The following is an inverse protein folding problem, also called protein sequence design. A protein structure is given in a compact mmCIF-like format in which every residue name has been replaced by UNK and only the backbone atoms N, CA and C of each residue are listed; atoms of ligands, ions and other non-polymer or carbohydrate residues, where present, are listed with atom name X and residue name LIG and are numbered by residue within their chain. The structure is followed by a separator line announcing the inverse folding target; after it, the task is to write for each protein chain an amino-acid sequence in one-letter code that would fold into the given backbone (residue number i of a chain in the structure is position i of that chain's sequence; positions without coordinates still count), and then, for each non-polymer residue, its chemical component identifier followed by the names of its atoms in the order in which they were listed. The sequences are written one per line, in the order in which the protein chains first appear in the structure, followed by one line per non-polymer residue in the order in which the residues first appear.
data_IF_999762256545
#
_entry.id   IF_999762256545
#
_cell.length_a   1.000
_cell.length_b   1.000
_cell.length_c   1.000
_cell.angle_alpha   90.00
_cell.angle_beta   90.00
_cell.angle_gamma   90.00
#
_symmetry.space_group_name_H-M   'P 1'
#
loop_
_entity.id
_entity.type
_entity.pdbx_description
1 polymer ?
#
# COMPACT_ATOMS: atom_id res chain seq x y z
N UNK A 1 -14.52 -30.42 -43.66
CA UNK A 1 -16.06 -31.48 -44.20
C UNK A 1 -16.65 -30.76 -42.92
N UNK A 2 -17.64 -29.76 -43.21
CA UNK A 2 -18.84 -29.07 -44.22
C UNK A 2 -19.93 -30.04 -44.09
N UNK A 3 -21.31 -29.65 -43.90
CA UNK A 3 -22.39 -29.99 -43.84
C UNK A 3 -22.70 -31.38 -42.70
N UNK A 4 -23.73 -30.75 -41.89
CA UNK A 4 -24.76 -29.86 -41.73
C UNK A 4 -26.21 -30.59 -41.16
N UNK A 5 -26.73 -29.59 -40.46
CA UNK A 5 -28.42 -29.94 -40.06
C UNK A 5 -29.07 -28.60 -39.65
N UNK A 6 -29.82 -28.33 -40.50
CA UNK A 6 -30.63 -26.82 -40.14
C UNK A 6 -32.19 -27.86 -39.22
N UNK A 7 -33.04 -26.90 -38.39
CA UNK A 7 -33.75 -26.84 -38.20
C UNK A 7 -34.48 -27.55 -36.72
N UNK A 8 -34.53 -26.84 -35.36
CA UNK A 8 -36.15 -26.59 -34.89
C UNK A 8 -36.05 -25.60 -33.98
N UNK A 9 -36.67 -24.46 -34.19
CA UNK A 9 -36.93 -23.40 -33.49
C UNK A 9 -38.58 -23.13 -32.96
N UNK A 10 -38.32 -23.54 -31.80
CA UNK A 10 -39.87 -23.36 -31.24
C UNK A 10 -39.44 -22.31 -29.36
N UNK A 11 -39.68 -21.52 -29.95
CA UNK A 11 -40.06 -20.15 -29.03
C UNK A 11 -39.68 -20.62 -27.72
N UNK A 12 -38.96 -19.45 -27.03
CA UNK A 12 -38.41 -18.60 -26.08
C UNK A 12 -38.29 -17.01 -26.14
N UNK A 13 -38.93 -15.79 -26.41
CA UNK A 13 -38.71 -14.59 -26.08
C UNK A 13 -37.89 -13.78 -25.22
N UNK A 14 -36.47 -14.20 -25.25
CA UNK A 14 -35.26 -12.94 -25.29
C UNK A 14 -34.94 -11.95 -25.75
N UNK A 15 -35.49 -10.31 -25.63
CA UNK A 15 -34.87 -9.48 -25.72
C UNK A 15 -33.52 -9.18 -25.98
N UNK A 16 -32.55 -10.10 -27.44
CA UNK A 16 -31.55 -9.67 -27.67
C UNK A 16 -31.36 -8.36 -27.80
N UNK A 17 -31.01 -7.57 -26.71
CA UNK A 17 -30.20 -5.85 -27.49
C UNK A 17 -28.93 -6.30 -27.88
N UNK A 18 -28.54 -6.60 -29.16
CA UNK A 18 -27.86 -6.51 -29.82
C UNK A 18 -26.93 -5.49 -29.85
N UNK A 19 -26.11 -5.08 -28.78
CA UNK A 19 -24.90 -3.85 -28.48
C UNK A 19 -24.11 -3.65 -29.95
N UNK A 20 -24.95 -2.78 -31.09
CA UNK A 20 -23.98 -2.55 -32.12
C UNK A 20 -23.36 -1.14 -31.90
N UNK A 21 -22.31 -1.31 -30.98
CA UNK A 21 -21.49 -0.58 -30.70
C UNK A 21 -19.82 -0.15 -31.54
N UNK A 22 -19.35 0.47 -31.52
CA UNK A 22 -18.08 0.14 -32.68
C UNK A 22 -16.89 -0.55 -31.94
N UNK A 23 -16.28 -1.95 -32.68
CA UNK A 23 -15.53 -2.66 -32.07
C UNK A 23 -14.33 -2.11 -31.76
N UNK A 24 -13.46 -1.86 -31.01
CA UNK A 24 -12.71 -1.49 -30.77
C UNK A 24 -11.42 -2.17 -31.11
N UNK A 25 -10.47 -1.53 -32.12
CA UNK A 25 -9.15 -2.22 -32.37
C UNK A 25 -8.20 -2.13 -31.68
N UNK A 26 -7.25 -2.85 -31.43
CA UNK A 26 -6.13 -3.02 -30.88
C UNK A 26 -5.36 -1.35 -30.91
N UNK A 27 -5.69 -0.79 -32.28
CA UNK A 27 -4.95 0.80 -32.45
C UNK A 27 -5.98 1.40 -31.85
N UNK A 28 -7.10 1.39 -31.81
CA UNK A 28 -7.96 2.46 -30.96
C UNK A 28 -7.59 2.36 -29.51
N UNK A 29 -7.33 1.34 -28.65
CA UNK A 29 -7.20 0.57 -27.60
C UNK A 29 -5.71 1.51 -27.15
N UNK A 30 -5.23 1.11 -28.29
CA UNK A 30 -3.67 2.27 -28.24
C UNK A 30 -3.62 3.51 -28.18
N UNK A 31 -4.89 3.95 -29.17
CA UNK A 31 -4.67 5.41 -29.12
C UNK A 31 -5.33 6.31 -28.03
N UNK A 32 -6.15 5.56 -26.92
CA UNK A 32 -6.97 5.72 -25.66
C UNK A 32 -5.81 5.76 -24.88
N UNK A 33 -4.69 4.65 -24.39
CA UNK A 33 -3.63 4.55 -24.17
C UNK A 33 -2.35 5.90 -24.13
N UNK A 34 -2.53 6.03 -25.17
CA UNK A 34 -1.55 7.76 -25.60
C UNK A 34 -2.49 8.87 -25.43
N UNK A 35 -3.48 8.88 -25.64
CA UNK A 35 -4.72 10.13 -25.45
C UNK A 35 -4.67 10.45 -23.36
N UNK A 36 -4.32 9.47 -22.56
CA UNK A 36 -4.21 9.20 -21.61
C UNK A 36 -2.75 9.76 -20.41
N UNK A 37 -2.32 10.95 -20.68
CA UNK A 37 -1.66 11.43 -19.20
C UNK A 37 -2.54 13.10 -20.07
N UNK A 38 -3.31 13.54 -19.09
CA UNK A 38 -3.46 14.90 -19.29
C UNK A 38 -2.47 15.52 -18.35
N UNK A 39 -1.56 15.18 -19.45
CA UNK A 39 0.16 16.39 -18.51
C UNK A 39 -0.62 17.90 -19.33
N UNK A 40 -1.32 18.30 -18.11
CA UNK A 40 -1.69 19.69 -18.27
C UNK A 40 -0.66 20.83 -18.49
N UNK A 41 -0.29 21.00 -19.70
CA UNK A 41 0.57 22.15 -20.14
C UNK A 41 0.18 23.71 -19.95
N UNK A 42 0.30 24.11 -19.62
CA UNK A 42 -0.41 25.87 -19.50
C UNK A 42 0.64 26.51 -20.49
N UNK A 43 0.57 26.61 -21.81
CA UNK A 43 1.03 27.56 -22.74
C UNK A 43 1.11 29.24 -22.69
N UNK A 44 1.61 29.62 -22.27
CA UNK A 44 1.13 30.68 -22.01
C UNK A 44 1.75 31.33 -23.57
N UNK A 45 1.07 32.09 -24.73
CA UNK A 45 1.49 31.97 -25.85
C UNK A 45 1.15 33.86 -26.15
N UNK A 46 2.15 34.86 -26.03
CA UNK A 46 1.59 35.84 -26.24
C UNK A 46 1.65 37.26 -25.28
N UNK A 47 2.84 37.81 -24.99
CA UNK A 47 2.48 39.49 -24.80
C UNK A 47 1.09 39.87 -23.52
N UNK A 48 0.87 39.64 -22.66
CA UNK A 48 0.30 40.41 -21.64
C UNK A 48 1.98 40.58 -20.58
N UNK A 49 1.68 42.33 -20.48
CA UNK A 49 2.41 42.51 -19.26
C UNK A 49 1.57 41.78 -18.03
N UNK A 50 1.48 41.03 -17.42
CA UNK A 50 0.85 39.94 -16.60
C UNK A 50 0.97 41.20 -15.51
N UNK A 51 0.16 42.36 -15.38
CA UNK A 51 0.58 43.04 -13.81
C UNK A 51 0.02 41.91 -12.77
N UNK A 52 1.53 41.15 -12.18
CA UNK A 52 1.44 40.13 -11.43
C UNK A 52 1.02 41.11 -9.74
N UNK A 53 -0.03 42.41 -9.80
CA UNK A 53 -0.93 42.53 -8.45
C UNK A 53 -1.23 41.21 -7.75
N UNK A 54 -0.06 40.41 -7.14
CA UNK A 54 -0.55 39.59 -6.07
C UNK A 54 -1.83 40.20 -5.32
N UNK A 55 -2.47 39.72 -5.46
CA UNK A 55 -4.10 40.00 -4.56
C UNK A 55 -4.16 39.52 -2.82
N UNK A 56 -3.23 40.23 -2.72
CA UNK A 56 -3.00 39.99 -0.62
C UNK A 56 -4.31 39.56 -0.43
N UNK A 57 -4.72 38.51 -0.78
CA UNK A 57 -5.30 37.90 0.01
C UNK A 57 -4.79 36.94 1.60
N UNK A 58 -5.39 36.87 2.57
CA UNK A 58 -5.13 36.17 3.43
C UNK A 58 -5.11 34.90 3.22
N UNK A 59 -3.96 34.07 3.09
CA UNK A 59 -3.46 32.54 2.87
C UNK A 59 -4.72 31.57 3.02
N UNK A 60 -4.92 30.74 1.92
CA UNK A 60 -5.94 29.58 2.18
C UNK A 60 -5.52 28.68 3.07
N UNK A 61 -6.55 28.14 3.71
CA UNK A 61 -6.24 26.60 4.74
C UNK A 61 -5.13 25.75 4.08
N UNK A 62 -5.02 25.70 3.07
CA UNK A 62 -4.51 24.49 1.55
C UNK A 62 -3.39 25.50 1.72
N UNK A 63 -3.22 27.13 1.91
CA UNK A 63 -1.53 27.67 1.98
C UNK A 63 -0.82 28.05 3.02
N UNK A 64 -1.71 27.27 3.85
CA UNK A 64 -1.15 27.46 5.33
C UNK A 64 -0.11 25.67 5.68
N UNK A 65 -1.46 25.05 5.28
CA UNK A 65 -1.02 23.38 5.10
C UNK A 65 -1.98 22.88 5.03
N UNK A 66 -1.51 22.24 3.87
CA UNK A 66 -1.84 21.28 2.68
C UNK A 66 -1.74 19.90 3.00
N UNK A 67 -2.33 18.86 2.62
CA UNK A 67 -2.91 17.49 2.92
C UNK A 67 -1.48 17.07 3.05
N UNK A 68 -0.61 17.08 2.52
CA UNK A 68 1.48 16.71 2.00
C UNK A 68 1.62 16.59 3.63
N UNK A 69 1.73 18.49 3.93
CA UNK A 69 2.56 18.74 5.24
C UNK A 69 1.47 18.49 6.38
N UNK A 70 0.34 18.20 6.56
CA UNK A 70 -0.25 17.84 7.87
C UNK A 70 0.07 15.58 7.73
N UNK A 71 0.48 15.72 6.69
CA UNK A 71 1.03 14.02 6.27
C UNK A 71 2.30 13.59 7.02
N UNK A 72 2.98 14.70 7.00
CA UNK A 72 4.43 14.63 7.04
C UNK A 72 5.14 15.18 8.48
N UNK A 73 3.67 15.71 9.32
CA UNK A 73 4.36 16.14 10.65
C UNK A 73 3.13 15.37 11.50
N UNK A 74 2.35 14.67 10.83
CA UNK A 74 1.44 12.93 11.17
C UNK A 74 3.00 12.39 11.58
N UNK A 75 3.39 11.85 10.22
CA UNK A 75 4.68 10.82 10.57
C UNK A 75 6.19 11.13 11.51
N UNK A 76 6.30 12.35 11.76
CA UNK A 76 7.86 12.65 11.85
C UNK A 76 8.01 12.60 13.43
N UNK A 77 6.98 12.49 14.33
CA UNK A 77 7.50 11.90 16.07
C UNK A 77 8.39 10.44 15.89
N UNK A 78 7.86 9.61 14.32
CA UNK A 78 8.43 8.37 14.66
C UNK A 78 8.82 7.97 13.47
N UNK A 79 9.11 8.67 12.75
CA UNK A 79 9.58 8.96 11.02
C UNK A 79 11.23 7.83 11.15
N UNK A 80 12.09 8.04 12.31
CA UNK A 80 13.22 7.65 12.61
C UNK A 80 13.58 5.96 13.33
N UNK A 81 11.71 5.86 13.63
CA UNK A 81 12.23 4.71 13.86
C UNK A 81 12.06 3.33 13.04
N UNK A 82 13.07 3.65 12.16
CA UNK A 82 13.49 2.73 11.17
C UNK A 82 14.72 1.94 11.47
N UNK A 83 15.47 0.70 10.74
CA UNK A 83 16.34 -0.02 10.73
C UNK A 83 17.06 -0.53 9.56
N UNK A 84 18.20 -0.11 9.35
CA UNK A 84 18.79 -0.82 8.31
C UNK A 84 19.67 -1.86 8.90
N UNK A 85 19.85 -2.80 8.31
CA UNK A 85 20.33 -4.18 8.70
C UNK A 85 21.67 -4.39 8.01
N UNK A 86 23.01 -4.72 8.11
CA UNK A 86 23.90 -4.69 7.06
C UNK A 86 24.34 -5.93 7.45
N UNK A 87 24.89 -6.86 6.77
CA UNK A 87 25.22 -8.35 7.06
C UNK A 87 26.43 -8.19 6.51
N UNK A 88 27.32 -8.99 6.87
CA UNK A 88 28.72 -9.69 6.99
C UNK A 88 28.82 -10.08 5.72
N UNK A 89 28.10 -10.44 5.09
CA UNK A 89 28.11 -10.77 3.23
C UNK A 89 27.69 -9.63 2.61
N UNK A 90 27.72 -8.35 3.16
CA UNK A 90 27.71 -7.47 2.25
C UNK A 90 26.45 -7.02 1.85
N UNK A 91 25.32 -7.72 2.07
CA UNK A 91 23.92 -7.63 1.83
C UNK A 91 23.44 -6.66 2.94
N UNK A 92 22.47 -5.34 2.73
CA UNK A 92 21.87 -4.16 3.12
C UNK A 92 20.20 -4.71 3.09
N UNK A 93 19.56 -5.50 4.16
CA UNK A 93 18.57 -5.44 4.74
C UNK A 93 17.70 -4.71 4.90
N UNK A 94 16.30 -3.90 5.00
CA UNK A 94 15.71 -3.39 5.39
C UNK A 94 13.49 -3.55 5.10
N UNK A 95 13.63 -3.82 6.24
CA UNK A 95 11.69 -4.13 6.48
C UNK A 95 11.53 -2.46 6.61
N UNK A 96 10.80 -2.38 5.21
CA UNK A 96 9.61 -1.21 5.04
C UNK A 96 8.47 -1.09 5.96
N UNK A 97 8.33 -0.19 6.75
CA UNK A 97 6.86 0.07 7.33
C UNK A 97 5.82 0.61 6.05
N UNK A 98 6.09 0.35 4.98
CA UNK A 98 4.64 0.21 4.65
C UNK A 98 4.34 -0.53 3.46
N UNK A 99 3.12 -0.76 2.72
CA UNK A 99 2.69 -1.81 2.28
C UNK A 99 2.99 -1.58 0.83
N UNK A 100 3.51 -2.49 -0.12
CA UNK A 100 3.82 -2.69 -1.57
C UNK A 100 2.57 -2.90 -2.30
N UNK A 101 1.57 -2.15 -3.01
CA UNK A 101 0.51 -2.55 -3.75
C UNK A 101 0.77 -2.41 -5.35
N UNK A 102 1.81 -2.59 -5.55
CA UNK A 102 2.11 -1.99 -7.21
C UNK A 102 2.58 -0.69 -7.31
N UNK A 103 2.93 -0.01 -6.47
CA UNK A 103 3.12 1.50 -6.18
C UNK A 103 5.01 1.42 -6.78
N UNK A 104 5.51 0.67 -6.96
CA UNK A 104 6.93 0.49 -6.74
C UNK A 104 7.99 1.39 -5.37
N UNK A 105 7.50 1.04 -4.38
CA UNK A 105 7.64 1.68 -2.91
C UNK A 105 9.24 0.68 -2.44
N UNK A 106 9.14 -0.46 -2.56
CA UNK A 106 10.36 -1.19 -2.45
C UNK A 106 11.75 -0.89 -3.32
N UNK A 107 11.09 -0.66 -4.77
CA UNK A 107 12.21 -0.49 -5.34
C UNK A 107 12.39 0.88 -5.48
N UNK A 108 11.54 1.77 -4.99
CA UNK A 108 12.56 3.57 -4.58
C UNK A 108 12.93 3.44 -3.24
N UNK A 109 12.72 3.04 -2.45
CA UNK A 109 13.28 2.25 -1.11
C UNK A 109 14.81 2.11 -1.74
N UNK A 110 15.08 0.85 -2.10
CA UNK A 110 15.88 0.19 -2.37
C UNK A 110 17.20 1.44 -3.34
N UNK A 111 16.26 2.16 -4.00
CA UNK A 111 17.42 3.35 -4.67
C UNK A 111 17.99 4.47 -3.75
N UNK A 112 17.29 4.71 -2.99
CA UNK A 112 17.62 5.84 -1.88
C UNK A 112 18.71 5.06 -1.22
N UNK A 113 18.63 3.88 -0.36
CA UNK A 113 19.67 3.25 -0.03
C UNK A 113 20.38 3.35 -0.71
N UNK A 114 21.02 2.65 -2.00
CA UNK A 114 21.86 2.95 -2.70
C UNK A 114 22.52 3.80 -3.00
N UNK A 115 22.15 5.41 -3.41
CA UNK A 115 22.50 6.43 -3.59
C UNK A 115 23.68 6.81 -2.03
N UNK A 116 22.87 6.59 -1.37
CA UNK A 116 23.37 6.76 0.01
C UNK A 116 24.88 5.82 0.68
N UNK A 117 24.51 4.93 0.28
CA UNK A 117 25.63 3.69 0.63
C UNK A 117 26.50 3.50 -0.77
N UNK A 118 26.17 4.03 -1.69
CA UNK A 118 27.39 3.35 -2.87
C UNK A 118 27.05 1.78 -3.01
N UNK A 119 26.30 1.33 -2.86
CA UNK A 119 26.22 0.21 -2.81
C UNK A 119 24.97 -0.31 -3.98
N UNK A 120 25.37 -1.32 -5.23
CA UNK A 120 24.59 -1.76 -6.32
C UNK A 120 22.72 -2.55 -5.69
N UNK A 121 22.11 -2.47 -6.44
CA UNK A 121 20.88 -2.67 -5.91
C UNK A 121 20.47 -4.21 -5.93
N UNK A 122 21.06 -5.04 -6.48
CA UNK A 122 21.59 -6.51 -6.36
C UNK A 122 21.92 -6.68 -4.90
N UNK A 123 22.65 -5.99 -4.05
CA UNK A 123 22.77 -6.03 -2.68
C UNK A 123 21.93 -5.28 -1.47
N UNK A 124 20.90 -5.00 -2.01
CA UNK A 124 19.53 -4.43 -1.09
C UNK A 124 18.21 -5.45 -1.37
N UNK A 125 17.79 -6.14 -0.01
CA UNK A 125 16.81 -6.65 -0.14
C UNK A 125 15.85 -6.18 0.73
N UNK A 126 14.75 -5.57 0.16
CA UNK A 126 13.69 -4.87 1.04
C UNK A 126 12.53 -5.81 1.10
N UNK A 127 12.04 -5.96 2.68
CA UNK A 127 11.12 -6.35 3.35
C UNK A 127 9.88 -6.12 3.57
N UNK A 128 8.67 -6.23 4.06
CA UNK A 128 7.13 -5.22 4.40
C UNK A 128 7.99 -5.72 5.78
N UNK A 129 7.88 -4.72 7.24
CA UNK A 129 7.95 -4.73 8.12
C UNK A 129 6.32 -5.16 8.95
N UNK A 130 6.45 -5.88 10.09
CA UNK A 130 5.35 -7.03 10.78
C UNK A 130 5.22 -5.08 11.38
N UNK A 131 3.58 -5.27 11.84
CA UNK A 131 3.08 -3.90 12.48
C UNK A 131 3.59 -3.97 13.86
N UNK A 132 3.89 -2.57 14.43
CA UNK A 132 4.76 -1.95 15.21
C UNK A 132 3.92 -0.94 16.01
N UNK A 133 3.71 -1.25 17.15
CA UNK A 133 2.22 -0.07 17.60
C UNK A 133 2.95 1.41 17.65
N UNK A 134 4.47 1.42 17.85
CA UNK A 134 5.16 2.66 17.96
C UNK A 134 4.82 3.34 16.98
N UNK A 135 5.19 3.05 15.87
CA UNK A 135 4.91 3.64 14.17
C UNK A 135 4.13 4.20 14.24
N UNK A 136 2.35 4.35 14.48
CA UNK A 136 1.03 5.17 14.89
C UNK A 136 0.91 5.66 13.24
N UNK A 137 0.85 6.86 12.34
CA UNK A 137 0.80 7.34 11.38
C UNK A 137 2.02 6.77 10.17
N UNK A 138 3.49 6.33 10.80
CA UNK A 138 4.35 6.05 9.67
C UNK A 138 4.30 4.61 9.25
N UNK A 139 3.01 3.51 10.03
CA UNK A 139 2.56 2.60 9.35
C UNK A 139 1.83 2.31 8.61
N UNK A 140 1.10 3.60 7.75
CA UNK A 140 0.21 3.67 7.02
C UNK A 140 0.58 4.09 5.53
N UNK A 141 -0.48 3.09 4.81
CA UNK A 141 -0.33 3.28 3.03
C UNK A 141 -1.58 3.69 2.52
N UNK A 142 -1.55 4.98 2.11
CA UNK A 142 -2.42 5.94 1.76
C UNK A 142 -2.03 7.77 1.46
N UNK A 143 -3.03 8.05 0.84
CA UNK A 143 -2.43 9.35 0.47
C UNK A 143 -1.61 9.66 -0.55
N UNK A 144 -0.56 8.40 -1.50
CA UNK A 144 0.77 8.54 -2.06
C UNK A 144 1.53 9.36 -1.55
N UNK A 145 2.24 9.23 0.09
CA UNK A 145 2.83 9.82 0.71
C UNK A 145 3.82 9.23 1.11
N UNK A 146 4.13 7.78 0.76
CA UNK A 146 5.44 7.05 1.13
C UNK A 146 6.67 7.32 0.98
N UNK A 147 6.93 7.80 -0.13
CA UNK A 147 8.52 7.83 -0.58
C UNK A 147 8.59 9.52 -0.50
N UNK A 148 7.97 10.35 -0.28
CA UNK A 148 7.90 11.97 -0.20
C UNK A 148 7.85 11.71 1.71
N UNK A 149 7.37 10.85 2.52
CA UNK A 149 7.74 11.06 3.52
C UNK A 149 8.40 9.93 4.05
N UNK A 150 9.06 9.16 3.64
CA UNK A 150 10.08 8.22 4.21
C UNK A 150 11.51 8.46 3.31
N UNK A 151 11.34 9.74 2.57
CA UNK A 151 13.07 9.89 2.05
C UNK A 151 13.83 10.35 2.55
N UNK A 152 12.98 11.39 3.42
CA UNK A 152 14.40 11.90 4.31
C UNK A 152 14.75 10.99 5.41
N UNK A 153 13.95 10.47 6.30
CA UNK A 153 14.45 9.31 6.68
C UNK A 153 15.25 7.87 6.76
N UNK A 154 14.84 7.63 5.61
CA UNK A 154 15.90 6.69 5.17
C UNK A 154 17.22 6.99 4.53
N UNK A 155 17.23 8.26 3.99
CA UNK A 155 18.61 8.81 3.45
C UNK A 155 19.68 9.21 4.87
N UNK A 156 19.13 9.49 5.72
CA UNK A 156 19.64 9.48 7.37
C UNK A 156 19.89 8.46 7.89
N UNK A 157 19.28 7.27 8.12
CA UNK A 157 19.84 5.94 7.93
C UNK A 157 20.69 5.15 7.65
N UNK A 158 20.54 5.64 6.60
CA UNK A 158 22.23 5.30 5.30
C UNK A 158 23.58 5.93 5.12
N UNK A 159 23.25 7.22 5.65
CA UNK A 159 24.12 8.28 5.81
C UNK A 159 25.16 8.07 7.18
N UNK A 160 24.26 7.51 8.12
CA UNK A 160 24.78 7.05 9.42
C UNK A 160 25.36 5.85 9.64
N UNK A 161 24.75 4.54 8.86
CA UNK A 161 25.56 3.42 8.28
C UNK A 161 26.80 3.64 7.34
N UNK A 162 26.52 4.45 6.42
CA UNK A 162 27.73 4.95 5.29
C UNK A 162 29.28 5.36 6.48
N UNK A 163 28.42 6.19 7.20
CA UNK A 163 29.60 6.82 8.28
C UNK A 163 30.30 5.93 8.99
N UNK A 164 29.54 4.87 10.03
CA UNK A 164 30.05 4.12 10.62
C UNK A 164 31.03 3.18 9.93
N UNK A 165 30.41 3.05 8.75
CA UNK A 165 31.71 2.12 8.19
C UNK A 165 32.84 2.72 7.98
N UNK A 166 32.53 3.81 7.13
CA UNK A 166 33.92 4.94 7.24
C UNK A 166 34.44 5.06 8.68
N UNK A 167 34.17 5.19 9.61
CA UNK A 167 34.78 4.92 11.02
C UNK A 167 35.78 3.64 11.42
N UNK A 168 34.85 2.83 11.18
CA UNK A 168 35.08 1.31 11.45
C UNK A 168 36.08 0.75 10.57
N UNK A 169 36.37 1.30 9.25
CA UNK A 169 36.92 1.37 8.34
C UNK A 169 38.88 1.77 8.86
N UNK A 170 38.70 2.93 9.01
CA UNK A 170 40.14 3.75 9.57
C UNK A 170 40.84 3.15 10.63
N UNK A 171 39.41 2.41 11.82
CA UNK A 171 39.53 2.02 12.83
C UNK A 171 40.66 0.83 12.40
N UNK A 172 40.28 -0.11 11.54
CA UNK A 172 40.54 -1.21 10.77
C UNK A 172 42.19 -0.95 10.50
N UNK A 173 42.55 0.44 9.66
CA UNK A 173 43.56 1.27 8.88
C UNK A 173 44.05 1.54 10.17
N UNK A 174 44.53 1.40 11.32
CA UNK A 174 44.83 1.79 12.59
C UNK A 174 44.71 3.10 12.99
N UNK A 175 43.72 3.60 12.72
CA UNK A 175 42.88 5.37 13.37
C UNK A 175 43.37 6.23 12.29
N UNK A 176 44.95 5.94 12.16
CA UNK A 176 45.36 7.37 11.31
C UNK A 176 44.90 8.40 9.69
N UNK A 177 44.08 7.32 9.30
CA UNK A 177 43.60 7.46 8.18
C UNK A 177 42.31 8.70 8.41
N UNK A 178 42.42 10.14 8.02
CA UNK A 178 40.83 10.99 8.08
C UNK A 178 39.89 10.24 7.53
N UNK A 179 38.28 10.39 8.01
CA UNK A 179 37.61 9.73 7.42
C UNK A 179 37.61 10.52 6.30
N UNK A 180 37.74 11.69 5.99
CA UNK A 180 37.70 12.42 4.82
C UNK A 180 39.07 12.24 3.34
N UNK A 181 39.66 11.26 3.62
CA UNK A 181 40.46 10.52 2.90
C UNK A 181 40.25 8.98 2.18
N UNK A 182 39.12 8.66 2.86
CA UNK A 182 37.99 7.78 2.66
C UNK A 182 36.97 7.83 2.09
N UNK A 183 36.85 6.96 0.95
CA UNK A 183 35.64 7.05 -0.33
C UNK A 183 34.65 5.65 -0.23
N UNK A 184 33.48 5.70 -0.42
CA UNK A 184 32.64 4.56 -0.33
C UNK A 184 32.61 4.60 -1.61
N UNK A 185 32.50 3.10 -2.35
CA UNK A 185 32.38 2.84 -3.60
C UNK A 185 32.07 1.47 -3.96
N UNK A 186 30.97 1.21 -4.34
CA UNK A 186 30.83 -0.25 -4.79
C UNK A 186 30.60 -1.08 -4.08
N UNK A 187 29.95 -0.74 -2.60
CA UNK A 187 29.65 -1.50 -1.34
C UNK A 187 31.05 -1.72 -0.39
N UNK A 188 32.10 -1.22 -0.67
CA UNK A 188 33.65 -0.59 -0.33
C UNK A 188 33.90 0.69 0.29
N UNK A 189 34.76 0.26 1.38
CA UNK A 189 35.42 1.32 1.69
C UNK A 189 37.06 1.47 0.74
N UNK A 190 37.30 2.50 0.43
CA UNK A 190 38.48 2.92 -0.65
C UNK A 190 39.40 3.81 0.29
N UNK A 191 40.66 3.37 0.71
CA UNK A 191 41.41 4.31 1.50
C UNK A 191 42.41 4.52 0.64
N UNK A 192 43.23 5.79 0.71
CA UNK A 192 44.14 6.61 -0.43
C UNK A 192 45.33 6.05 -0.66
N UNK A 193 45.79 4.85 0.22
CA UNK A 193 46.81 4.01 -0.08
C UNK A 193 46.55 2.88 -1.53
N UNK A 194 45.00 2.34 -1.88
CA UNK A 194 44.46 1.52 -2.84
C UNK A 194 43.73 0.60 -2.04
N UNK A 195 43.73 0.45 -0.58
CA UNK A 195 43.40 -0.29 -0.04
C UNK A 195 41.95 -0.51 0.35
N UNK A 196 41.19 -1.59 -0.43
CA UNK A 196 39.72 -1.96 -0.56
C UNK A 196 39.30 -2.88 1.10
N UNK A 197 38.61 -2.58 1.38
CA UNK A 197 37.39 -3.06 2.34
C UNK A 197 36.31 -3.20 2.37
N UNK A 198 35.30 -4.60 2.17
CA UNK A 198 34.57 -4.68 2.11
C UNK A 198 33.63 -4.06 3.08
N UNK A 199 32.39 -3.63 2.70
CA UNK A 199 31.06 -3.12 3.97
C UNK A 199 31.03 -4.60 4.36
N UNK A 200 30.62 -5.89 4.23
CA UNK A 200 30.75 -7.57 4.98
C UNK A 200 32.22 -7.34 6.11
N UNK A 201 33.11 -6.84 5.44
CA UNK A 201 34.08 -7.16 6.71
C UNK A 201 34.08 -6.18 7.60
N UNK A 202 33.43 -4.90 7.47
CA UNK A 202 33.12 -3.71 8.66
C UNK A 202 32.00 -3.85 9.33
N UNK A 203 30.87 -4.76 8.45
CA UNK A 203 29.61 -5.02 9.09
C UNK A 203 30.24 -5.33 10.77
N UNK A 204 30.18 -6.01 12.00
CA UNK A 204 30.41 -6.35 12.82
C UNK A 204 31.26 -5.06 13.55
N UNK A 205 32.14 -4.74 12.82
CA UNK A 205 32.63 -3.63 13.95
C UNK A 205 32.09 -2.29 13.41
N UNK A 206 30.90 -2.14 12.50
CA UNK A 206 30.31 -0.63 12.33
C UNK A 206 29.02 -1.14 13.17
N UNK A 207 28.62 -2.43 13.54
CA UNK A 207 27.65 -2.76 14.68
C UNK A 207 27.10 -1.67 15.93
N UNK A 208 26.41 -1.24 16.66
CA UNK A 208 26.41 -0.47 17.11
C UNK A 208 25.23 -1.33 18.42
N UNK A 209 24.90 -1.19 19.31
CA UNK A 209 24.23 -2.28 20.58
C UNK A 209 23.49 -1.19 20.87
N UNK A 210 23.98 0.36 21.21
CA UNK A 210 23.51 1.08 21.86
C UNK A 210 22.41 2.10 21.07
N UNK A 211 21.23 3.31 21.13
CA UNK A 211 20.75 4.19 20.15
C UNK A 211 21.69 5.30 20.92
N UNK A 212 22.36 5.93 20.05
CA UNK A 212 22.77 7.27 20.14
C UNK A 212 22.14 8.03 19.17
N UNK A 213 22.12 9.41 19.74
CA UNK A 213 22.09 10.80 18.84
C UNK A 213 23.31 11.25 18.12
N UNK A 214 23.16 11.33 16.25
CA UNK A 214 24.24 11.33 15.11
C UNK A 214 23.82 12.47 14.84
N UNK A 215 24.68 13.21 14.00
CA UNK A 215 24.46 13.58 12.97
C UNK A 215 24.86 13.34 11.55
N UNK A 216 24.10 13.20 10.89
CA UNK A 216 24.09 12.63 9.25
C UNK A 216 24.36 13.53 8.43
N UNK A 217 25.90 13.42 7.51
CA UNK A 217 25.84 14.31 6.16
C UNK A 217 25.21 13.64 5.11
N UNK A 218 24.03 13.95 4.94
CA UNK A 218 23.78 12.96 3.28
C UNK A 218 24.67 13.78 2.33
N UNK A 219 24.62 12.83 1.17
CA UNK A 219 25.10 13.30 0.10
C UNK A 219 24.01 14.11 -0.65
N UNK A 220 24.70 14.96 -1.91
CA UNK A 220 24.36 15.84 -2.24
C UNK A 220 23.62 15.24 -3.63
N UNK A 221 22.20 15.79 -4.04
CA UNK A 221 21.93 15.60 -5.33
C UNK A 221 22.77 14.94 -6.84
N UNK A 222 23.48 15.29 -6.38
CA UNK A 222 24.65 15.99 -7.96
C UNK A 222 25.30 14.92 -7.33
N UNK A 223 25.71 13.69 -6.38
CA UNK A 223 26.07 12.83 -6.21
C UNK A 223 25.94 11.20 -5.95
N UNK A 224 24.26 11.71 -6.73
CA UNK A 224 23.53 10.17 -6.61
C UNK A 224 23.60 10.05 -8.29
N UNK A 225 23.56 8.16 -7.95
CA UNK A 225 24.00 7.81 -9.54
C UNK A 225 23.29 6.52 -9.81
N UNK A 226 21.82 6.54 -8.73
CA UNK A 226 20.41 5.86 -9.12
C UNK A 226 19.27 6.81 -8.77
N UNK A 227 19.12 7.28 -8.02
CA UNK A 227 18.01 8.70 -8.18
C UNK A 227 17.96 9.38 -9.35
N UNK A 228 16.93 9.18 -10.46
CA UNK A 228 16.81 10.52 -11.79
C UNK A 228 17.46 9.51 -12.81
N UNK A 229 17.99 7.91 -12.01
CA UNK A 229 17.51 7.50 -13.90
C UNK A 229 16.64 6.20 -13.65
N UNK A 230 16.40 5.95 -14.82
CA UNK A 230 15.42 4.96 -15.29
C UNK A 230 15.98 3.30 -14.50
N UNK A 231 15.39 2.62 -13.87
CA UNK A 231 15.36 1.35 -12.96
C UNK A 231 14.28 0.42 -13.62
N UNK A 232 15.14 -0.65 -13.76
CA UNK A 232 13.68 -1.73 -13.36
C UNK A 232 13.15 -2.06 -12.10
N UNK A 233 12.28 -2.57 -11.84
CA UNK A 233 11.54 -3.36 -10.78
C UNK A 233 12.42 -4.38 -9.69
N UNK A 234 13.19 -3.87 -8.38
CA UNK A 234 13.57 -5.37 -7.63
C UNK A 234 12.95 -6.48 -7.86
N UNK A 235 11.19 -6.31 -7.74
CA UNK A 235 10.53 -7.82 -7.87
C UNK A 235 10.34 -7.51 -9.12
N UNK A 236 10.71 -7.18 -10.11
CA UNK A 236 10.32 -7.42 -11.42
C UNK A 236 10.04 -9.03 -12.13
N UNK A 237 11.67 -9.33 -12.13
CA UNK A 237 12.16 -10.89 -12.17
C UNK A 237 11.02 -11.84 -11.91
N UNK A 238 11.22 -11.63 -10.50
CA UNK A 238 9.75 -12.36 -9.27
C UNK A 238 8.29 -12.83 -9.59
N UNK A 239 8.41 -11.10 -10.38
CA UNK A 239 6.47 -10.88 -10.80
C UNK A 239 6.53 -12.15 -12.41
N UNK A 240 7.30 -11.51 -13.10
CA UNK A 240 6.85 -12.15 -14.42
C UNK A 240 7.13 -13.51 -14.48
N UNK A 241 7.87 -14.20 -13.76
CA UNK A 241 8.05 -15.72 -13.54
C UNK A 241 6.82 -16.48 -12.78
N UNK A 242 6.38 -15.43 -12.04
CA UNK A 242 5.19 -16.26 -11.13
C UNK A 242 6.04 -16.63 -9.69
N UNK A 243 7.37 -16.59 -9.10
CA UNK A 243 7.64 -16.52 -7.97
C UNK A 243 7.23 -15.64 -7.45
N UNK A 244 6.68 -14.61 -7.27
CA UNK A 244 6.79 -13.71 -6.24
C UNK A 244 4.76 -14.24 -5.60
N UNK A 245 5.52 -14.45 -3.91
CA UNK A 245 4.08 -14.75 -3.79
C UNK A 245 3.13 -13.88 -3.15
N UNK A 246 1.87 -13.78 -3.30
CA UNK A 246 0.73 -13.03 -2.76
C UNK A 246 0.50 -13.80 -1.49
N UNK A 247 -0.65 -13.45 -0.76
CA UNK A 247 -1.19 -14.26 0.54
C UNK A 247 -2.17 -15.49 0.29
N UNK A 248 -2.75 -15.14 -0.80
CA UNK A 248 -3.07 -16.57 -1.50
C UNK A 248 -2.42 -17.42 -2.10
N UNK A 249 -1.39 -17.39 -2.63
CA UNK A 249 -0.06 -18.45 -3.04
C UNK A 249 0.60 -18.86 -1.75
N UNK A 250 0.70 -18.83 -0.68
CA UNK A 250 0.87 -19.13 0.45
C UNK A 250 0.25 -20.35 1.05
N UNK A 251 1.22 -21.58 1.05
CA UNK A 251 0.82 -23.05 1.13
C UNK A 251 0.78 -22.88 2.41
N UNK A 252 0.05 -22.74 3.59
CA UNK A 252 0.12 -22.95 4.89
C UNK A 252 -0.11 -24.35 5.76
N UNK A 253 0.86 -25.11 5.96
CA UNK A 253 0.34 -26.80 6.14
C UNK A 253 -0.79 -26.75 7.56
N UNK A 254 -1.69 -27.08 7.34
CA UNK A 254 -3.08 -27.69 8.06
C UNK A 254 -4.26 -26.41 8.19
N UNK A 255 -3.61 -25.12 7.13
CA UNK A 255 -4.87 -24.17 7.11
C UNK A 255 -5.97 -24.48 6.28
N UNK A 256 -6.93 -24.08 7.25
CA UNK A 256 -8.13 -24.61 6.04
C UNK A 256 -8.74 -23.41 5.55
N UNK A 257 -9.71 -23.56 4.12
CA UNK A 257 -10.15 -22.60 3.86
C UNK A 257 -11.29 -21.77 4.60
N UNK A 258 -11.31 -20.64 4.29
CA UNK A 258 -12.55 -19.89 5.29
C UNK A 258 -13.72 -18.88 3.97
N UNK A 259 -14.68 -19.00 3.78
CA UNK A 259 -15.36 -18.12 3.07
C UNK A 259 -16.49 -17.47 3.84
N UNK A 260 -17.09 -16.52 3.38
CA UNK A 260 -18.20 -15.68 4.07
C UNK A 260 -18.93 -15.60 3.13
N UNK A 261 -20.38 -16.28 3.47
CA UNK A 261 -22.05 -15.55 3.13
C UNK A 261 -22.15 -14.44 3.50
N UNK A 262 -22.31 -13.36 2.47
CA UNK A 262 -22.61 -12.07 2.60
C UNK A 262 -24.36 -11.33 2.36
N UNK A 263 -24.56 -10.76 3.25
CA UNK A 263 -25.72 -10.10 3.21
C UNK A 263 -26.14 -9.47 1.96
N UNK A 264 -26.91 -9.56 0.85
CA UNK A 264 -27.67 -8.76 -0.24
C UNK A 264 -27.28 -7.26 -0.09
N UNK A 265 -27.10 -6.38 0.84
CA UNK A 265 -27.36 -5.36 1.00
C UNK A 265 -26.43 -4.37 1.75
N UNK A 266 -25.97 -3.15 1.66
CA UNK A 266 -24.34 -2.63 2.05
C UNK A 266 -24.50 -2.59 3.62
N UNK A 267 -23.52 -3.30 4.74
CA UNK A 267 -23.83 -3.69 6.01
C UNK A 267 -24.90 -3.55 6.06
N UNK A 268 -25.87 -4.72 5.98
CA UNK A 268 -26.76 -6.11 6.46
C UNK A 268 -25.82 -6.90 7.31
N UNK A 269 -27.12 -7.02 8.14
CA UNK A 269 -26.95 -7.96 9.10
C UNK A 269 -27.40 -9.83 9.03
N UNK A 270 -26.77 -10.51 9.81
CA UNK A 270 -27.58 -11.68 9.78
C UNK A 270 -28.87 -11.83 10.80
N UNK A 271 -29.76 -12.15 10.30
CA UNK A 271 -30.98 -12.30 11.29
C UNK A 271 -30.95 -13.26 11.74
N UNK A 272 -30.78 -15.01 10.54
CA UNK A 272 -30.95 -15.91 11.47
C UNK A 272 -30.47 -17.28 10.22
N UNK A 273 -29.87 -17.98 10.57
CA UNK A 273 -29.72 -19.22 9.22
C UNK A 273 -30.22 -20.30 10.10
N UNK A 274 -31.29 -20.32 9.45
CA UNK A 274 -32.54 -21.81 9.50
C UNK A 274 -32.32 -23.01 9.30
N UNK A 275 -30.96 -23.28 8.22
CA UNK A 275 -30.27 -24.72 7.77
C UNK A 275 -28.90 -24.87 8.90
N UNK A 276 -28.26 -24.01 9.43
CA UNK A 276 -27.03 -24.31 9.91
C UNK A 276 -26.46 -25.76 10.07
N UNK A 277 -27.77 -26.39 11.11
CA UNK A 277 -27.04 -27.44 11.32
C UNK A 277 -27.05 -28.62 10.37
N UNK A 278 -27.34 -28.83 8.91
CA UNK A 278 -27.25 -29.45 7.90
C UNK A 278 -27.11 -28.87 7.03
N UNK A 279 -26.19 -27.60 7.29
CA UNK A 279 -24.54 -27.13 6.28
C UNK A 279 -23.55 -27.64 6.81
N UNK A 280 -23.63 -27.45 8.50
CA UNK A 280 -22.85 -28.23 9.13
C UNK A 280 -22.16 -29.79 8.70
N UNK A 281 -23.59 -29.94 8.57
CA UNK A 281 -23.01 -31.88 8.05
C UNK A 281 -22.63 -32.05 7.19
N UNK A 282 -22.66 -30.94 6.31
CA UNK A 282 -21.82 -31.14 4.90
C UNK A 282 -20.64 -31.71 4.32
N UNK A 283 -20.48 -32.56 3.46
CA UNK A 283 -18.44 -33.32 3.54
C UNK A 283 -18.02 -32.43 3.66
N UNK A 284 -16.61 -32.19 4.94
CA UNK A 284 -15.48 -31.98 5.38
C UNK A 284 -15.37 -30.24 5.71
N UNK A 285 -17.14 -29.48 6.02
CA UNK A 285 -17.49 -28.68 6.33
C UNK A 285 -17.29 -28.83 8.11
N UNK A 286 -16.40 -27.83 8.67
CA UNK A 286 -15.56 -28.05 10.20
C UNK A 286 -16.84 -27.22 10.51
N UNK A 287 -17.10 -26.17 10.45
CA UNK A 287 -17.63 -24.83 11.11
C UNK A 287 -18.00 -23.65 10.23
N UNK A 288 -19.40 -23.34 10.99
CA UNK A 288 -20.67 -22.17 10.41
C UNK A 288 -20.36 -21.30 11.27
N UNK A 289 -20.37 -19.87 11.33
CA UNK A 289 -20.47 -19.28 12.78
C UNK A 289 -20.92 -18.08 11.76
N UNK A 290 -21.99 -17.51 12.71
CA UNK A 290 -22.76 -16.05 12.15
C UNK A 290 -21.54 -14.81 12.72
N UNK A 291 -21.19 -14.12 12.04
CA UNK A 291 -20.18 -13.01 12.56
C UNK A 291 -20.97 -11.54 12.14
N UNK A 292 -20.99 -10.33 12.23
CA UNK A 292 -21.36 -9.14 12.28
C UNK A 292 -21.56 -8.79 10.77
N UNK A 293 -20.80 -9.40 10.10
CA UNK A 293 -21.18 -9.17 8.37
C UNK A 293 -21.23 -10.19 7.54
N UNK A 294 -21.78 -11.10 7.80
CA UNK A 294 -21.76 -12.19 7.65
C UNK A 294 -22.06 -13.69 7.82
N UNK A 295 -22.22 -14.89 7.24
CA UNK A 295 -21.68 -16.45 7.55
C UNK A 295 -20.25 -17.16 7.43
N UNK A 296 -19.63 -16.86 8.50
CA UNK A 296 -18.59 -17.73 7.69
C UNK A 296 -18.38 -19.21 7.70
N UNK A 297 -17.87 -19.48 6.59
CA UNK A 297 -17.37 -21.50 6.48
C UNK A 297 -16.35 -21.62 6.21
N UNK A 298 -15.79 -22.77 7.05
CA UNK A 298 -14.97 -23.45 7.33
C UNK A 298 -15.03 -24.82 6.73
N UNK A 299 -13.97 -25.10 5.62
CA UNK A 299 -14.13 -26.39 5.11
C UNK A 299 -12.59 -26.76 4.90
N UNK A 300 -12.37 -28.21 4.32
CA UNK A 300 -11.46 -28.67 3.73
C UNK A 300 -10.36 -28.54 2.31
N UNK A 301 -11.98 -27.97 1.82
CA UNK A 301 -11.61 -27.55 0.26
C UNK A 301 -12.70 -25.97 0.13
N UNK A 302 -11.75 -25.27 -0.72
CA UNK A 302 -12.44 -23.99 -1.22
C UNK A 302 -14.32 -24.46 -1.68
N UNK A 303 -13.65 -25.96 -2.80
CA UNK A 303 -15.02 -26.32 -3.13
C UNK A 303 -15.68 -26.68 -2.22
N UNK A 304 -15.49 -27.58 -1.23
CA UNK A 304 -16.76 -27.53 -0.10
C UNK A 304 -17.30 -26.35 0.77
N UNK A 305 -16.56 -25.06 0.77
CA UNK A 305 -16.52 -24.15 1.32
C UNK A 305 -17.87 -23.56 0.29
N UNK A 306 -17.94 -23.00 -0.86
CA UNK A 306 -18.73 -22.69 -1.90
C UNK A 306 -19.58 -23.45 -2.17
N UNK A 307 -19.95 -24.87 -1.81
CA UNK A 307 -21.07 -25.50 -1.50
C UNK A 307 -21.74 -25.71 -0.86
N UNK A 308 -21.27 -25.43 0.29
CA UNK A 308 -21.93 -25.21 1.64
C UNK A 308 -22.34 -23.38 2.18
N UNK A 309 -21.78 -22.92 1.17
CA UNK A 309 -22.30 -21.16 0.59
C UNK A 309 -23.85 -21.10 0.24
N UNK A 310 -23.42 -21.85 -1.03
CA UNK A 310 -24.83 -21.69 -1.66
C UNK A 310 -26.09 -22.47 -0.98
N UNK A 311 -25.85 -23.38 -0.37
CA UNK A 311 -26.67 -24.16 0.71
C UNK A 311 -27.01 -23.40 1.41
N UNK A 312 -26.57 -22.63 2.30
CA UNK A 312 -26.89 -21.23 3.38
C UNK A 312 -28.56 -20.71 3.24
N UNK A 313 -29.59 -21.23 4.02
CA UNK A 313 -30.52 -20.89 3.89
C UNK A 313 -30.51 -19.67 5.09
N UNK A 314 -30.06 -18.43 4.98
CA UNK A 314 -29.88 -17.03 5.96
C UNK A 314 -30.93 -16.20 5.66
N UNK A 315 -31.91 -15.83 6.19
CA UNK A 315 -32.39 -14.16 6.44
C UNK A 315 -31.47 -13.09 6.44
N UNK A 316 -31.56 -12.09 6.22
CA UNK A 316 -30.50 -11.03 6.25
C UNK A 316 -31.43 -9.64 6.60
N UNK A 317 -31.08 -9.06 7.97
CA UNK A 317 -31.60 -7.99 8.12
C UNK A 317 -31.46 -6.79 7.82
N UNK A 318 -31.74 -5.62 7.40
CA UNK A 318 -31.55 -4.47 6.91
C UNK A 318 -29.84 -3.96 6.90
N UNK A 319 -28.91 -3.47 6.15
CA UNK A 319 -28.33 -2.30 6.30
C UNK A 319 -28.63 -0.77 6.47
N UNK A 320 -28.37 -0.01 7.23
CA UNK A 320 -28.04 1.02 7.55
C UNK A 320 -28.69 2.36 6.13
N UNK A 321 -28.28 1.80 4.79
CA UNK A 321 -28.42 2.40 3.66
C UNK A 321 -29.63 1.46 3.08
N UNK A 322 -30.33 0.87 3.44
CA UNK A 322 -31.48 -0.18 2.55
C UNK A 322 -32.59 0.56 2.22
N UNK A 323 -32.94 0.02 1.49
CA UNK A 323 -33.95 0.97 0.54
C UNK A 323 -34.13 1.98 -0.15
N UNK A 324 -32.72 2.80 -0.21
CA UNK A 324 -32.29 3.92 -0.27
C UNK A 324 -31.55 3.88 -1.83
N UNK A 325 -32.44 4.92 -2.95
CA UNK A 325 -32.04 4.95 -3.77
C UNK A 325 -30.51 5.95 -4.43
N UNK A 326 -29.68 5.92 -5.46
CA UNK A 326 -28.69 6.81 -5.82
C UNK A 326 -29.16 8.34 -5.50
N UNK A 327 -30.11 9.00 -5.49
CA UNK A 327 -30.69 10.31 -5.80
C UNK A 327 -30.89 10.57 -4.02
N UNK A 328 -31.62 9.55 -3.41
CA UNK A 328 -31.57 9.56 -1.56
C UNK A 328 -30.10 10.12 -1.02
N UNK A 329 -29.55 9.16 -1.53
CA UNK A 329 -28.22 9.39 -1.15
C UNK A 329 -27.45 10.82 -1.34
N UNK A 330 -27.51 11.32 -2.67
CA UNK A 330 -26.99 12.31 -3.13
C UNK A 330 -27.56 13.12 -2.54
N UNK A 331 -28.84 13.25 -1.94
CA UNK A 331 -29.64 14.58 -1.44
C UNK A 331 -29.06 14.62 0.67
N UNK A 332 -29.07 13.40 0.47
CA UNK A 332 -28.48 13.51 2.21
C UNK A 332 -27.23 14.31 2.05
N UNK A 333 -25.86 13.59 0.99
CA UNK A 333 -24.42 14.36 0.47
C UNK A 333 -24.86 15.92 0.63
N UNK A 334 -25.70 16.40 -0.70
CA UNK A 334 -25.70 17.67 -0.47
C UNK A 334 -26.23 18.50 0.61
N UNK A 335 -27.16 18.00 1.44
CA UNK A 335 -27.41 18.26 2.84
C UNK A 335 -26.79 18.53 3.75
N UNK A 336 -25.50 17.46 3.73
CA UNK A 336 -24.28 18.04 4.70
C UNK A 336 -22.96 18.56 4.13
N UNK A 337 -23.46 18.87 2.81
CA UNK A 337 -21.95 19.94 2.36
C UNK A 337 -21.78 21.60 3.18
N UNK A 338 -21.00 21.23 3.98
CA UNK A 338 -20.85 22.93 4.54
C UNK A 338 -20.35 23.97 3.48
N UNK A 339 -21.60 25.09 3.25
CA UNK A 339 -21.11 26.05 2.11
C UNK A 339 -20.02 26.54 2.31
N UNK A 340 -19.45 26.93 1.52
CA UNK A 340 -17.94 27.92 1.26
C UNK A 340 -18.41 29.02 1.37
N UNK A 341 -17.68 29.29 2.58
CA UNK A 341 -18.05 30.71 2.92
C UNK A 341 -17.07 31.38 1.99
N UNK A 342 -17.48 32.14 1.13
CA UNK A 342 -16.88 32.97 -0.15
C UNK A 342 -16.73 34.77 0.67
N UNK A 343 -15.72 35.41 1.21
CA UNK A 343 -15.50 36.78 1.14
C UNK A 343 -16.50 37.38 0.41
N UNK A 344 -17.49 38.60 0.49
CA UNK A 344 -18.22 39.40 -0.37
C UNK A 344 -17.48 40.35 -0.32
N UNK A 345 -16.40 40.70 -1.73
CA UNK A 345 -15.57 41.55 -2.12
C UNK A 345 -16.68 42.67 -3.14
N UNK A 346 -16.50 43.74 -2.77
CA UNK A 346 -17.49 44.71 -3.02
C UNK A 346 -16.77 45.18 -4.65
N UNK A 347 -15.20 44.39 -4.87
CA UNK A 347 -15.06 44.97 -6.69
C UNK A 347 -14.49 44.15 -6.92
N UNK A 348 -15.18 43.66 -8.05
CA UNK A 348 -15.10 43.02 -9.31
C UNK A 348 -14.23 41.27 -9.08
N UNK A 349 -14.92 40.27 -8.50
CA UNK A 349 -15.06 38.87 -8.82
C UNK A 349 -16.21 38.58 -9.77
N UNK A 350 -16.28 38.12 -10.74
CA UNK A 350 -17.71 36.99 -10.89
C UNK A 350 -17.21 35.33 -10.62
N UNK A 351 -18.19 35.39 -9.74
CA UNK A 351 -18.28 34.06 -9.02
C UNK A 351 -18.99 33.06 -10.27
N UNK A 352 -18.28 32.02 -10.25
CA UNK A 352 -18.79 30.90 -10.24
C UNK A 352 -18.61 29.89 -9.64
N UNK A 353 -19.60 29.32 -9.30
CA UNK A 353 -19.70 28.32 -8.40
C UNK A 353 -20.45 26.75 -9.17
N UNK A 354 -19.68 25.69 -8.82
CA UNK A 354 -19.85 24.14 -10.01
C UNK A 354 -19.55 23.29 -8.46
N UNK A 355 -20.43 22.65 -8.93
CA UNK A 355 -21.14 21.26 -7.86
C UNK A 355 -20.45 20.37 -8.84
N UNK A 356 -19.44 19.55 -8.21
CA UNK A 356 -19.14 18.33 -9.17
C UNK A 356 -19.76 16.85 -8.11
N UNK A 357 -19.38 16.01 -8.74
CA UNK A 357 -20.50 15.02 -8.35
C UNK A 357 -19.06 13.79 -8.45
N UNK A 358 -18.40 13.21 -7.57
CA UNK A 358 -17.08 12.24 -7.66
C UNK A 358 -17.64 10.80 -7.24
N UNK A 359 -17.71 9.89 -7.96
CA UNK A 359 -18.75 8.83 -7.75
C UNK A 359 -17.29 7.99 -7.10
N UNK A 360 -17.80 6.94 -6.10
CA UNK A 360 -16.86 6.50 -5.76
C UNK A 360 -16.03 5.35 -7.07
N UNK A 361 -14.89 5.39 -7.21
CA UNK A 361 -14.19 4.36 -7.97
C UNK A 361 -13.97 2.80 -7.05
N UNK A 362 -14.55 1.99 -7.70
CA UNK A 362 -13.81 0.54 -7.50
C UNK A 362 -12.38 0.35 -7.67
N UNK A 363 -11.38 0.18 -6.57
CA UNK A 363 -9.85 -0.43 -6.88
C UNK A 363 -9.66 -1.25 -7.47
N UNK A 364 -10.91 -2.05 -7.67
CA UNK A 364 -10.24 -3.46 -8.62
C UNK A 364 -9.60 -4.28 -8.55
N UNK A 365 -8.52 -4.73 -7.31
CA UNK A 365 -7.22 -4.90 -7.21
C UNK A 365 -7.87 -6.43 -7.59
N UNK A 366 -6.87 -6.92 -8.36
CA UNK A 366 -6.41 -8.64 -9.30
C UNK A 366 -6.96 -9.47 -7.87
N UNK A 367 -5.95 -8.88 -7.20
CA UNK A 367 -6.11 -9.70 -5.72
C UNK A 367 -7.35 -9.96 -5.02
N UNK A 368 -8.01 -10.92 -4.96
CA UNK A 368 -9.10 -10.63 -3.93
C UNK A 368 -8.54 -10.08 -2.30
N UNK A 369 -9.47 -9.40 -1.39
CA UNK A 369 -9.38 -9.60 0.13
C UNK A 369 -9.20 -10.87 0.71
N UNK A 370 -8.00 -11.23 1.06
CA UNK A 370 -7.48 -12.10 1.57
C UNK A 370 -6.09 -12.42 3.01
N UNK A 371 -6.59 -13.49 4.53
CA UNK A 371 -5.96 -13.19 5.15
C UNK A 371 -5.85 -15.07 5.82
N UNK A 372 -4.11 -14.89 5.82
CA UNK A 372 -3.92 -16.07 6.73
C UNK A 372 -4.09 -16.12 7.95
N UNK A 373 -4.91 -16.41 8.72
CA UNK A 373 -4.79 -16.71 10.83
C UNK A 373 -3.96 -17.72 11.18
N UNK A 374 -3.28 -17.75 11.62
CA UNK A 374 -2.58 -18.59 13.02
C UNK A 374 -2.96 -18.05 13.99
N UNK A 375 -3.85 -19.27 14.93
CA UNK A 375 -3.55 -18.70 16.60
C UNK A 375 -3.55 -20.15 17.40
N UNK A 376 -2.13 -20.17 17.76
CA UNK A 376 -1.43 -21.18 19.21
C UNK A 376 -0.94 -19.95 20.20
N UNK A 377 -1.12 -21.41 21.09
CA UNK A 377 -0.87 -20.98 22.75
C UNK A 377 -1.04 -19.24 22.93
N UNK A 378 -2.27 -19.05 23.05
CA UNK A 378 -2.98 -17.74 22.77
C UNK A 378 -2.15 -16.56 22.43
N UNK A 379 -1.72 -16.28 21.46
CA UNK A 379 -1.20 -15.50 20.27
C UNK A 379 -1.81 -15.99 18.97
N UNK A 380 -2.13 -14.95 18.12
CA UNK A 380 -2.81 -14.44 17.00
C UNK A 380 -1.84 -14.06 15.95
N UNK A 381 -1.46 -14.56 14.77
CA UNK A 381 -0.56 -13.75 14.19
C UNK A 381 -2.13 -13.90 12.33
N UNK A 382 -1.98 -12.54 12.19
CA UNK A 382 -2.54 -12.52 10.54
C UNK A 382 -2.15 -11.73 9.60
N UNK A 383 -1.53 -12.80 8.89
CA UNK A 383 -1.30 -11.98 7.43
C UNK A 383 -2.23 -11.58 6.94
N UNK A 384 -1.85 -10.28 5.96
CA UNK A 384 -2.93 -9.96 4.85
C UNK A 384 -2.41 -8.52 4.36
N UNK A 385 -3.03 -7.91 3.20
CA UNK A 385 -2.73 -7.22 2.56
C UNK A 385 -3.52 -5.54 3.38
N UNK A 386 -2.67 -5.25 4.62
CA UNK A 386 -3.14 -4.20 5.49
C UNK A 386 -2.44 -2.89 5.22
N UNK A 387 -3.20 -2.12 4.45
CA UNK A 387 -2.89 -0.74 4.49
C UNK A 387 -2.39 0.38 5.37
N UNK A 388 -3.02 -0.24 6.47
CA UNK A 388 -2.93 0.01 8.38
C UNK A 388 -3.01 -1.39 8.91
N UNK A 389 -1.96 -2.04 9.06
CA UNK A 389 -1.79 -2.85 10.25
C UNK A 389 -2.24 -2.55 11.51
N UNK A 390 -2.00 -1.81 11.99
CA UNK A 390 -2.28 -1.02 13.54
C UNK A 390 -3.75 -0.77 13.65
N UNK A 391 -4.54 -0.08 12.59
CA UNK A 391 -5.97 -0.14 12.80
C UNK A 391 -6.92 -1.30 12.46
N UNK A 392 -5.94 -2.19 11.37
CA UNK A 392 -6.98 -3.87 11.11
C UNK A 392 -6.33 -4.27 12.87
N UNK A 393 -5.19 -3.86 13.76
CA UNK A 393 -4.84 -5.03 14.64
C UNK A 393 -6.48 -4.21 15.79
N UNK A 394 -6.39 -2.81 16.28
CA UNK A 394 -7.35 -2.41 16.50
C UNK A 394 -8.51 -2.82 16.74
N UNK A 395 -8.96 -2.98 15.39
CA UNK A 395 -10.23 -3.74 15.17
C UNK A 395 -10.74 -5.18 15.46
N UNK A 396 -9.65 -5.85 14.98
CA UNK A 396 -9.54 -6.90 15.50
C UNK A 396 -9.47 -7.58 16.95
N UNK A 397 -8.64 -6.79 17.65
CA UNK A 397 -8.90 -6.80 19.41
C UNK A 397 -9.94 -6.19 19.72
N UNK A 398 -10.85 -5.39 19.02
CA UNK A 398 -11.57 -5.35 19.33
C UNK A 398 -13.07 -5.86 19.75
N UNK A 399 -13.37 -6.35 18.14
CA UNK A 399 -13.81 -7.71 18.27
C UNK A 399 -14.16 -8.68 19.00
N UNK A 400 -12.82 -9.48 18.73
CA UNK A 400 -12.40 -10.24 19.83
C UNK A 400 -12.43 -10.05 21.59
N UNK A 401 -12.19 -8.76 21.95
CA UNK A 401 -12.31 -8.61 23.12
C UNK A 401 -13.63 -8.38 23.80
N UNK A 402 -14.23 -7.81 22.65
CA UNK A 402 -15.84 -7.75 22.96
C UNK A 402 -16.54 -9.30 22.90
N UNK A 403 -15.81 -10.12 22.13
CA UNK A 403 -15.73 -11.88 22.33
C UNK A 403 -15.65 -12.78 23.57
N UNK A 404 -14.19 -12.32 23.93
CA UNK A 404 -13.39 -12.83 24.44
C UNK A 404 -12.17 -12.45 24.84
N UNK A 405 -12.10 -12.19 26.17
CA UNK A 405 -10.90 -11.57 27.19
C UNK A 405 -9.31 -12.75 26.81
N UNK A 406 -8.44 -11.52 26.47
CA UNK A 406 -6.92 -11.90 26.34
C UNK A 406 -6.52 -12.63 24.83
N UNK A 407 -5.23 -11.41 24.82
CA UNK A 407 -4.25 -12.11 24.02
C UNK A 407 -4.06 -12.12 22.49
N UNK A 408 -3.71 -10.92 21.58
CA UNK A 408 -3.04 -11.05 20.55
C UNK A 408 -2.33 -9.66 20.17
N UNK A 409 -1.34 -10.75 18.95
CA UNK A 409 -0.24 -9.91 18.64
C UNK A 409 -0.33 -9.72 17.09
N UNK A 410 -1.09 -9.10 16.25
CA UNK A 410 -0.21 -9.03 14.90
C UNK A 410 1.23 -8.98 14.46
N UNK A 411 1.74 -9.38 13.20
CA UNK A 411 2.27 -9.07 12.47
C UNK A 411 1.84 -8.54 11.27
#
# INVERSE_FOLDING_TARGET
MIEGSRKQRAAMTQDETTYDGPRTSRRTLLGYLVAAPTLSVAVSLGLEQRAAAKVITPPGVADIMDLSDAQLLAVAPTANLISLDLREDGTVHFALPRMEVGQGITTSTAMIIADELDIGLDKIEITLADARPELLMNQLTGGSNTTMTTYLPIRTAAAIARRRLLDAASTMLGGDVPLAALKTVDGKVLAPNGVEISYGELAASASVDETVEVEAQLKEPAEFTVIGTPRNRIDARAAVTGRKQFTMDMDVPGALPTMLCRPPTLNGKVDSVRNRAAVLDMPGVTHVAEIPTGVAVRAETFGQCIDAIRALDVTWGPGPVDGLSDADILERVRRAEIPLAVPRVRCWPRTVETNSTFWVGSRSALEANCAIVNYARGRGTVCSAFGGPLVAKGGICQILLYGWRRGWTTQ
#
